data_IF_498901937572
#
_entry.id   IF_498901937572
#
_cell.length_a   1.000
_cell.length_b   1.000
_cell.length_c   1.000
_cell.angle_alpha   90.00
_cell.angle_beta   90.00
_cell.angle_gamma   90.00
#
_symmetry.space_group_name_H-M   'P 1'
#
loop_
_entity.id
_entity.type
_entity.pdbx_description
1 polymer ?
#
# COMPACT_ATOMS: atom_id res chain seq x y z
N UNK A 1 28.23 -17.43 -75.55
CA UNK A 1 29.23 -16.73 -74.83
C UNK A 1 28.88 -15.67 -73.42
N UNK A 2 28.11 -16.02 -72.57
CA UNK A 2 27.14 -15.47 -71.30
C UNK A 2 28.15 -14.45 -70.77
N UNK A 3 27.32 -13.23 -70.48
CA UNK A 3 27.84 -12.51 -69.84
C UNK A 3 27.51 -12.48 -68.32
N UNK A 4 28.29 -12.56 -67.39
CA UNK A 4 28.00 -12.55 -66.08
C UNK A 4 28.18 -11.49 -65.14
N UNK A 5 26.86 -10.37 -65.24
CA UNK A 5 26.57 -9.20 -64.53
C UNK A 5 27.49 -9.24 -63.16
N UNK A 6 28.16 -8.18 -62.21
CA UNK A 6 28.29 -8.14 -61.10
C UNK A 6 27.37 -7.75 -60.49
N UNK A 7 26.90 -7.94 -59.35
CA UNK A 7 26.21 -7.91 -58.34
C UNK A 7 26.69 -7.17 -57.33
N UNK A 8 26.88 -5.74 -57.31
CA UNK A 8 27.46 -4.80 -56.25
C UNK A 8 27.23 -5.12 -55.25
N UNK A 9 27.31 -5.51 -54.41
CA UNK A 9 26.86 -5.97 -52.80
C UNK A 9 27.22 -4.66 -52.41
N UNK A 10 25.87 -3.96 -51.68
CA UNK A 10 25.83 -2.33 -51.09
C UNK A 10 26.24 -3.00 -49.78
N UNK A 11 27.37 -2.99 -49.72
CA UNK A 11 27.47 -3.01 -48.48
C UNK A 11 26.59 -2.12 -47.17
N UNK A 12 26.19 -2.45 -45.97
CA UNK A 12 25.43 -1.05 -45.11
C UNK A 12 26.31 -1.49 -44.02
N UNK A 13 26.70 0.13 -44.21
CA UNK A 13 27.66 0.48 -42.97
C UNK A 13 26.44 0.83 -41.61
N UNK A 14 26.51 -0.68 -40.98
CA UNK A 14 26.30 -0.23 -39.71
C UNK A 14 27.06 0.71 -38.83
N UNK A 15 26.42 1.70 -38.46
CA UNK A 15 27.15 3.13 -37.96
C UNK A 15 27.28 2.20 -36.82
N UNK A 16 28.50 1.87 -36.41
CA UNK A 16 28.39 1.33 -34.86
C UNK A 16 28.97 2.70 -33.98
N UNK A 17 27.56 3.45 -33.22
CA UNK A 17 27.73 4.40 -32.75
C UNK A 17 28.60 2.96 -30.72
N UNK A 18 29.84 2.99 -30.99
CA UNK A 18 30.25 1.79 -30.02
C UNK A 18 30.23 2.39 -28.53
N UNK A 19 29.24 2.45 -27.78
CA UNK A 19 29.00 2.54 -26.09
C UNK A 19 30.27 2.17 -25.33
N UNK A 20 31.23 3.31 -24.62
CA UNK A 20 32.39 3.50 -24.30
C UNK A 20 31.83 2.64 -22.62
N UNK A 21 33.20 1.61 -22.49
CA UNK A 21 33.29 1.09 -20.87
C UNK A 21 32.68 1.71 -19.94
N UNK A 22 32.93 3.32 -20.34
CA UNK A 22 33.08 4.54 -18.98
C UNK A 22 31.69 4.49 -19.18
N UNK A 23 31.22 4.66 -20.01
CA UNK A 23 29.47 5.31 -20.34
C UNK A 23 28.52 4.09 -19.49
N UNK A 24 28.89 2.97 -20.33
CA UNK A 24 28.40 1.83 -19.52
C UNK A 24 28.47 1.72 -17.90
N UNK A 25 29.65 1.99 -17.26
CA UNK A 25 29.63 2.22 -15.61
C UNK A 25 29.01 3.46 -15.21
N UNK A 26 29.14 4.57 -16.15
CA UNK A 26 28.17 5.79 -15.62
C UNK A 26 26.74 5.82 -15.85
N UNK A 27 26.37 4.87 -16.30
CA UNK A 27 24.80 4.35 -16.63
C UNK A 27 24.55 3.42 -15.46
N UNK A 28 25.12 2.50 -15.06
CA UNK A 28 24.93 1.73 -13.65
C UNK A 28 24.89 2.39 -12.46
N UNK A 29 26.13 3.83 -12.64
CA UNK A 29 26.38 4.23 -11.36
C UNK A 29 24.97 4.77 -11.30
N UNK A 30 24.15 5.90 -12.22
CA UNK A 30 23.03 6.63 -12.19
C UNK A 30 22.31 5.38 -11.86
N UNK A 31 21.57 4.42 -12.41
CA UNK A 31 20.80 3.59 -12.43
C UNK A 31 20.85 2.67 -10.63
N UNK A 32 22.02 2.67 -10.36
CA UNK A 32 21.61 2.20 -8.92
C UNK A 32 21.72 3.53 -7.98
N UNK A 33 21.91 4.41 -8.04
CA UNK A 33 21.59 5.73 -7.47
C UNK A 33 20.08 5.74 -7.77
N UNK A 34 19.49 5.66 -8.88
CA UNK A 34 18.02 5.87 -8.90
C UNK A 34 17.24 4.65 -8.40
N UNK A 35 17.53 3.68 -8.68
CA UNK A 35 17.13 2.83 -7.71
C UNK A 35 16.92 2.49 -5.92
N UNK A 36 18.04 3.44 -5.67
CA UNK A 36 18.42 3.50 -4.12
C UNK A 36 16.44 4.17 -4.01
N UNK A 37 16.52 5.67 -4.30
CA UNK A 37 15.60 6.57 -4.51
C UNK A 37 14.46 6.06 -4.60
N UNK A 38 14.00 5.20 -5.49
CA UNK A 38 12.63 4.76 -6.02
C UNK A 38 12.27 3.27 -4.86
N UNK A 39 13.72 2.90 -4.41
CA UNK A 39 13.32 1.64 -3.36
C UNK A 39 12.75 2.64 -2.14
N UNK A 40 13.93 3.62 -1.55
CA UNK A 40 13.91 4.22 0.09
C UNK A 40 12.38 4.92 0.11
N UNK A 41 11.22 5.83 -1.28
CA UNK A 41 10.21 6.24 -1.54
C UNK A 41 8.95 5.47 -0.63
N UNK A 42 9.02 4.19 -1.25
CA UNK A 42 7.77 3.31 -0.99
C UNK A 42 7.64 2.77 0.26
N UNK A 43 8.58 2.78 1.39
CA UNK A 43 8.20 2.11 2.64
C UNK A 43 8.43 2.83 4.22
N UNK A 44 8.57 4.33 3.48
CA UNK A 44 8.74 5.18 4.96
C UNK A 44 6.92 4.64 5.69
N UNK A 45 6.51 4.07 5.67
CA UNK A 45 4.64 4.06 6.32
C UNK A 45 4.74 3.19 7.28
N UNK A 46 5.75 1.57 6.79
CA UNK A 46 5.75 0.76 7.81
C UNK A 46 5.99 0.81 9.55
N UNK A 47 7.21 1.54 9.98
CA UNK A 47 7.60 1.76 10.70
C UNK A 47 6.53 2.88 11.89
N UNK A 48 6.13 4.10 11.87
CA UNK A 48 5.29 4.89 11.85
C UNK A 48 3.84 4.63 12.35
N UNK A 49 3.40 3.62 11.17
CA UNK A 49 1.93 3.34 11.17
C UNK A 49 1.85 2.54 12.46
N UNK A 50 3.43 1.35 13.20
CA UNK A 50 3.01 0.31 14.57
C UNK A 50 2.31 1.25 15.87
N UNK A 51 3.06 2.52 16.37
CA UNK A 51 2.42 2.75 17.25
C UNK A 51 0.83 3.41 17.32
N UNK A 52 0.46 4.07 16.26
CA UNK A 52 -0.66 4.17 15.74
C UNK A 52 -2.27 2.67 15.76
N UNK A 53 -1.37 2.21 15.42
CA UNK A 53 -2.32 0.91 15.22
C UNK A 53 -2.54 0.93 17.11
N UNK A 54 -1.92 0.37 17.78
CA UNK A 54 -1.49 -0.03 18.83
C UNK A 54 -2.56 1.11 19.74
N UNK A 55 -2.84 2.32 19.69
CA UNK A 55 -3.76 3.21 20.20
C UNK A 55 -5.51 3.40 19.41
N UNK A 56 -5.27 2.35 18.36
CA UNK A 56 -6.68 2.46 17.88
C UNK A 56 -7.25 1.08 18.05
N UNK A 57 -6.22 0.04 18.76
CA UNK A 57 -7.06 -1.20 19.35
C UNK A 57 -7.11 -0.93 20.89
N UNK A 58 -6.64 0.12 21.43
CA UNK A 58 -7.01 0.52 22.54
C UNK A 58 -8.20 0.73 22.41
N UNK A 59 -8.79 1.68 21.79
CA UNK A 59 -9.86 2.81 21.21
C UNK A 59 -11.18 1.71 21.39
N UNK A 60 -10.67 1.03 20.00
CA UNK A 60 -11.98 -0.11 20.18
C UNK A 60 -11.99 -1.25 20.67
N UNK A 61 -11.28 -1.48 21.84
CA UNK A 61 -11.20 -2.60 22.93
C UNK A 61 -12.47 -1.83 23.94
N UNK A 62 -11.88 -0.31 24.14
CA UNK A 62 -12.71 0.65 24.98
C UNK A 62 -14.09 0.63 24.81
N UNK A 63 -14.36 1.13 23.29
CA UNK A 63 -15.42 1.55 22.49
C UNK A 63 -16.51 0.03 23.07
N UNK A 64 -16.30 -1.23 22.51
CA UNK A 64 -16.50 -2.66 22.44
C UNK A 64 -17.04 -2.94 23.72
N UNK A 65 -16.08 -2.81 25.36
CA UNK A 65 -16.39 -2.89 26.08
C UNK A 65 -17.37 -1.76 27.29
N UNK A 66 -17.52 -0.49 26.26
CA UNK A 66 -18.14 0.23 26.79
C UNK A 66 -19.68 0.02 26.45
N UNK A 67 -20.39 -0.24 24.94
CA UNK A 67 -21.05 -0.92 24.63
C UNK A 67 -21.51 -1.97 25.55
N UNK A 68 -20.99 -3.12 25.56
CA UNK A 68 -21.04 -4.04 26.49
C UNK A 68 -21.63 -4.13 27.66
N UNK A 69 -20.96 -3.05 28.53
CA UNK A 69 -21.02 -2.38 29.83
C UNK A 69 -22.78 -1.81 29.84
N UNK A 70 -22.70 -0.56 28.87
CA UNK A 70 -24.18 0.25 29.07
C UNK A 70 -25.20 -0.40 28.01
N UNK A 71 -24.91 -1.93 27.52
CA UNK A 71 -26.33 -2.20 27.08
C UNK A 71 -26.79 -1.64 25.04
N UNK A 72 -25.65 -0.36 25.29
CA UNK A 72 -26.31 0.75 24.06
C UNK A 72 -25.47 0.43 23.16
N UNK A 73 -25.69 0.98 21.55
CA UNK A 73 -24.99 0.94 20.86
C UNK A 73 -23.93 2.06 20.89
N UNK A 74 -22.32 1.48 20.59
CA UNK A 74 -21.30 2.90 20.60
C UNK A 74 -20.67 2.90 19.24
N UNK A 75 -20.68 4.54 19.01
CA UNK A 75 -19.98 5.06 17.55
C UNK A 75 -18.65 4.88 18.17
N UNK A 76 -17.46 4.58 17.12
CA UNK A 76 -16.08 5.15 17.25
C UNK A 76 -16.19 5.74 15.97
N UNK A 77 -15.98 6.97 16.70
CA UNK A 77 -15.03 8.24 15.03
C UNK A 77 -13.84 7.23 14.83
N UNK A 78 -13.13 7.12 13.49
CA UNK A 78 -12.10 7.07 12.81
C UNK A 78 -11.58 8.44 12.72
N UNK A 79 -12.10 9.22 12.31
CA UNK A 79 -11.72 10.44 11.39
C UNK A 79 -11.01 11.43 12.13
N UNK A 80 -10.76 12.07 13.17
CA UNK A 80 -10.20 12.19 14.18
C UNK A 80 -8.76 12.06 13.98
N UNK A 81 -8.55 10.54 13.96
CA UNK A 81 -7.60 10.20 13.54
C UNK A 81 -6.69 9.82 12.29
N UNK A 82 -6.89 10.34 11.34
CA UNK A 82 -6.69 9.86 10.12
C UNK A 82 -7.02 8.44 9.58
N UNK A 83 -7.57 8.00 10.10
CA UNK A 83 -8.28 6.32 9.59
C UNK A 83 -9.85 6.71 9.17
N UNK A 84 -9.95 5.66 7.42
CA UNK A 84 -10.71 5.54 6.86
C UNK A 84 -10.97 4.41 7.32
N UNK A 85 -12.87 4.38 7.54
CA UNK A 85 -12.75 2.90 7.40
C UNK A 85 -13.91 2.77 6.15
N UNK A 86 -13.87 1.19 5.33
CA UNK A 86 -14.66 0.78 4.23
C UNK A 86 -15.12 -0.24 4.41
N UNK A 87 -16.46 -0.76 3.51
CA UNK A 87 -16.75 -2.26 3.49
C UNK A 87 -17.98 -2.19 5.23
N UNK A 88 -17.82 -1.46 5.59
CA UNK A 88 -18.75 -1.48 6.69
C UNK A 88 -20.30 -2.04 6.47
N UNK A 89 -20.42 -3.32 7.37
CA UNK A 89 -21.83 -3.80 6.77
C UNK A 89 -23.31 -2.95 6.53
N UNK A 90 -22.91 -1.50 7.28
CA UNK A 90 -24.11 -0.27 7.32
C UNK A 90 -23.95 0.91 6.51
N UNK A 91 -22.83 0.29 5.40
CA UNK A 91 -22.26 1.21 4.83
C UNK A 91 -21.40 2.80 5.50
N UNK A 92 -21.40 2.88 7.33
CA UNK A 92 -21.25 3.94 7.88
C UNK A 92 -19.50 4.46 7.54
N UNK A 93 -19.08 5.52 7.73
CA UNK A 93 -17.78 5.60 8.13
C UNK A 93 -17.23 5.62 9.35
N UNK A 94 -18.31 5.33 10.26
CA UNK A 94 -18.06 5.05 11.53
C UNK A 94 -17.83 3.68 11.98
N UNK A 95 -17.44 3.41 13.22
CA UNK A 95 -17.13 1.70 13.53
C UNK A 95 -18.05 1.76 14.65
N UNK A 96 -19.22 0.99 14.25
CA UNK A 96 -20.53 0.61 15.61
C UNK A 96 -19.70 -0.80 16.25
N UNK A 97 -20.39 -0.49 17.60
CA UNK A 97 -20.31 -1.69 18.62
C UNK A 97 -21.39 -1.61 19.18
N UNK A 98 -22.17 -3.18 19.35
CA UNK A 98 -23.57 -3.77 19.82
C UNK A 98 -23.83 -4.10 21.11
N UNK A 99 -24.24 -3.92 21.67
CA UNK A 99 -24.19 -4.27 23.07
C UNK A 99 -23.93 -6.35 23.87
N UNK A 100 -24.33 -6.99 22.15
CA UNK A 100 -23.25 -8.01 22.33
C UNK A 100 -21.90 -8.43 22.01
N UNK A 101 -21.55 -7.48 22.45
CA UNK A 101 -19.58 -7.08 21.37
C UNK A 101 -19.43 -7.40 20.11
N UNK A 102 -20.69 -7.64 19.38
CA UNK A 102 -20.52 -7.44 17.43
C UNK A 102 -20.17 -6.24 17.42
N UNK A 103 -20.02 -6.17 15.52
CA UNK A 103 -20.25 -4.52 15.09
C UNK A 103 -19.71 -4.93 13.66
N UNK A 104 -20.38 -3.91 12.97
CA UNK A 104 -20.67 -3.76 11.90
C UNK A 104 -19.16 -4.04 11.18
N UNK A 105 -18.41 -4.40 11.42
CA UNK A 105 -17.18 -4.76 10.67
C UNK A 105 -16.53 -3.34 9.71
N UNK A 106 -15.07 -3.86 9.35
CA UNK A 106 -15.19 -3.50 7.77
C UNK A 106 -13.50 -2.99 8.06
N UNK A 107 -12.62 -2.77 6.96
CA UNK A 107 -11.35 -2.61 7.43
C UNK A 107 -10.96 -1.28 6.75
N UNK A 108 -9.76 -0.87 8.10
CA UNK A 108 -9.58 0.29 8.43
C UNK A 108 -8.37 0.54 7.60
N UNK A 109 -7.93 1.54 6.72
CA UNK A 109 -6.69 2.22 6.45
C UNK A 109 -6.55 3.73 6.85
N UNK A 110 -5.43 4.00 6.56
CA UNK A 110 -4.54 4.80 6.16
C UNK A 110 -3.75 5.47 5.13
N UNK A 111 -3.71 6.23 4.61
CA UNK A 111 -2.78 6.82 3.52
C UNK A 111 -3.39 5.75 2.53
N UNK A 112 -4.37 5.47 2.43
CA UNK A 112 -4.54 3.74 1.24
C UNK A 112 -4.20 2.41 1.85
N UNK A 113 -3.22 2.36 2.98
CA UNK A 113 -2.83 1.75 3.39
C UNK A 113 -3.73 0.61 4.29
N UNK A 114 -3.95 -0.76 3.86
CA UNK A 114 -4.82 -1.69 4.99
C UNK A 114 -3.90 -1.75 7.02
N UNK A 115 -4.29 -1.47 7.79
CA UNK A 115 -3.99 -1.09 8.48
C UNK A 115 -4.43 -1.77 9.65
N UNK A 116 -5.89 -2.27 9.97
CA UNK A 116 -6.58 -3.23 10.41
C UNK A 116 -7.76 -4.05 9.77
N UNK A 117 -8.30 -5.25 10.25
CA UNK A 117 -9.42 -5.14 10.23
C UNK A 117 -10.46 -5.49 11.17
N UNK A 118 -11.92 -5.13 11.42
CA UNK A 118 -12.50 -5.28 12.56
C UNK A 118 -13.30 -6.46 11.85
N UNK A 119 -13.74 -7.60 12.61
CA UNK A 119 -15.04 -8.53 12.32
C UNK A 119 -15.81 -8.57 12.70
N UNK A 120 -17.06 -8.25 12.21
CA UNK A 120 -18.39 -8.00 12.12
C UNK A 120 -19.15 -8.99 13.25
N UNK A 121 -19.03 -10.39 13.49
CA UNK A 121 -19.41 -11.28 14.58
C UNK A 121 -19.11 -10.54 15.68
N UNK A 122 -17.76 -10.54 16.05
CA UNK A 122 -17.28 -10.98 17.56
C UNK A 122 -16.71 -9.34 17.80
N UNK A 123 -16.61 -8.34 16.90
CA UNK A 123 -16.10 -7.13 16.83
C UNK A 123 -14.23 -6.95 17.52
N UNK A 124 -13.73 -7.88 17.11
CA UNK A 124 -12.05 -8.10 17.30
C UNK A 124 -11.36 -7.69 15.99
N UNK A 125 -10.55 -7.00 16.46
CA UNK A 125 -9.14 -6.79 15.75
C UNK A 125 -8.22 -7.48 14.38
N UNK A 126 -8.09 -7.44 13.90
CA UNK A 126 -6.99 -8.56 13.00
C UNK A 126 -6.05 -7.40 12.16
N UNK A 127 -4.95 -7.85 12.35
CA UNK A 127 -3.64 -7.35 11.73
C UNK A 127 -3.71 -7.80 10.62
#
# INVERSE_FOLDING_TARGET
MTRISKLSRKQSKACSNGFTLVEMLVVLAIMSLAAVLFIGGVNQSGTIARMEVTELERSITSARQSAIRSGETRRLELVPNGFKLRGALAGEDNLLFYADGSSNGGKIYRDEQLVAQVRWIDGRLMR
#
